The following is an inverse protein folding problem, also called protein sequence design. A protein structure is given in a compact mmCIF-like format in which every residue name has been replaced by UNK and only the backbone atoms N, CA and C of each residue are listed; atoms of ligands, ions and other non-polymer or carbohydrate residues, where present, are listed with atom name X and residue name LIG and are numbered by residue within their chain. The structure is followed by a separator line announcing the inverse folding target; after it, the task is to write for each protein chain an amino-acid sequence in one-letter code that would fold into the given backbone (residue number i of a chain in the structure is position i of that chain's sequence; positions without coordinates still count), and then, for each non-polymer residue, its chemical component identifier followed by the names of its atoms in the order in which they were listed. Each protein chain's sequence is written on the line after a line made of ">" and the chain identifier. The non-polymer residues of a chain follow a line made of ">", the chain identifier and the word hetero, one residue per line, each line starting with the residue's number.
data_IF_921403210436
#
_entry.id   IF_921403210436
#
_cell.length_a   1.000
_cell.length_b   1.000
_cell.length_c   1.000
_cell.angle_alpha   90.00
_cell.angle_beta   90.00
_cell.angle_gamma   90.00
#
_symmetry.space_group_name_H-M   'P 1'
#
loop_
_entity.id
_entity.type
_entity.pdbx_description
1 polymer ?
#
# COMPACT_ATOMS: atom_id res chain seq x y z
N UNK A 1 -85.49 75.38 -89.47
CA UNK A 1 -84.46 75.23 -88.29
C UNK A 1 -85.15 73.57 -87.97
N UNK A 2 -86.44 73.87 -88.28
CA UNK A 2 -86.97 71.91 -87.91
C UNK A 2 -86.62 70.88 -88.87
N UNK A 3 -86.03 70.87 -90.07
CA UNK A 3 -85.84 70.18 -90.87
C UNK A 3 -84.31 69.86 -90.40
N UNK A 4 -83.31 70.86 -89.90
CA UNK A 4 -82.10 70.29 -89.77
C UNK A 4 -81.83 69.68 -88.66
N UNK A 5 -82.91 69.88 -87.67
CA UNK A 5 -83.39 69.02 -86.37
C UNK A 5 -83.47 67.90 -86.53
N UNK A 6 -84.33 67.27 -88.06
CA UNK A 6 -85.08 65.68 -87.92
C UNK A 6 -83.48 65.55 -88.82
N UNK A 7 -83.01 65.88 -89.83
CA UNK A 7 -81.71 65.48 -90.39
C UNK A 7 -80.68 64.83 -89.50
N UNK A 8 -80.00 65.57 -87.94
CA UNK A 8 -79.33 65.22 -87.56
C UNK A 8 -79.87 64.34 -86.51
N UNK A 9 -81.10 64.12 -86.27
CA UNK A 9 -82.47 62.68 -85.44
C UNK A 9 -81.50 61.40 -86.22
N UNK A 10 -81.77 61.68 -87.87
CA UNK A 10 -81.29 60.72 -88.47
C UNK A 10 -80.34 60.00 -89.03
N UNK A 11 -79.07 61.13 -88.62
CA UNK A 11 -77.96 60.28 -88.74
C UNK A 11 -77.49 60.08 -87.27
N UNK A 12 -78.07 60.55 -86.18
CA UNK A 12 -78.09 59.56 -84.58
C UNK A 12 -78.41 58.10 -84.60
N UNK A 13 -79.59 58.24 -85.24
CA UNK A 13 -80.33 56.69 -85.74
C UNK A 13 -79.69 56.18 -86.49
N UNK A 14 -78.50 56.38 -87.86
CA UNK A 14 -77.85 55.70 -88.32
C UNK A 14 -76.92 55.09 -87.75
N UNK A 15 -76.11 55.89 -87.05
CA UNK A 15 -75.07 56.07 -86.38
C UNK A 15 -75.45 54.57 -85.52
N UNK A 16 -76.50 54.80 -84.41
CA UNK A 16 -76.71 53.89 -83.37
C UNK A 16 -77.00 52.58 -83.87
N UNK A 17 -78.08 52.72 -85.07
CA UNK A 17 -77.98 50.70 -85.87
C UNK A 17 -76.62 50.46 -86.36
N UNK A 18 -76.07 51.24 -86.44
CA UNK A 18 -74.38 50.58 -87.18
C UNK A 18 -73.66 50.76 -85.82
N UNK A 19 -73.64 50.80 -84.89
CA UNK A 19 -72.93 50.66 -84.02
C UNK A 19 -73.64 49.47 -82.85
N UNK A 20 -75.00 48.90 -83.02
CA UNK A 20 -75.50 48.24 -82.13
C UNK A 20 -75.33 46.94 -83.65
N UNK A 21 -75.46 46.97 -84.90
CA UNK A 21 -74.78 45.60 -85.67
C UNK A 21 -73.66 45.80 -85.91
N UNK A 22 -72.53 46.62 -85.48
CA UNK A 22 -71.51 46.09 -85.19
C UNK A 22 -71.09 45.35 -83.74
N UNK A 23 -71.66 45.68 -82.63
CA UNK A 23 -71.71 44.95 -81.62
C UNK A 23 -72.49 43.82 -81.86
N UNK A 24 -72.95 43.45 -82.37
CA UNK A 24 -74.03 41.86 -82.51
C UNK A 24 -73.36 41.33 -83.12
N UNK A 25 -72.76 41.62 -84.48
CA UNK A 25 -72.08 40.67 -85.10
C UNK A 25 -70.39 40.25 -84.43
N UNK A 26 -70.06 41.18 -83.88
CA UNK A 26 -68.52 40.89 -82.40
C UNK A 26 -68.73 39.55 -81.85
N UNK A 27 -70.09 40.10 -80.78
CA UNK A 27 -70.30 38.82 -79.92
C UNK A 27 -71.00 38.08 -80.83
N UNK A 28 -71.64 37.83 -81.42
CA UNK A 28 -71.65 36.16 -82.06
C UNK A 28 -70.43 35.66 -82.78
N UNK A 29 -69.89 36.57 -83.19
CA UNK A 29 -68.16 35.83 -83.80
C UNK A 29 -67.82 35.82 -82.41
N UNK A 30 -67.76 36.14 -81.51
CA UNK A 30 -66.58 36.09 -80.28
C UNK A 30 -67.61 34.44 -79.66
N UNK A 31 -68.61 34.59 -79.34
CA UNK A 31 -69.28 33.39 -79.11
C UNK A 31 -69.74 31.80 -80.47
N UNK A 32 -68.82 32.14 -81.29
CA UNK A 32 -68.92 31.14 -82.61
C UNK A 32 -70.11 30.88 -83.40
N UNK A 33 -70.91 32.15 -83.48
CA UNK A 33 -72.03 31.69 -84.46
C UNK A 33 -71.39 32.15 -85.70
N UNK A 34 -72.24 31.57 -86.70
CA UNK A 34 -72.83 31.87 -88.04
C UNK A 34 -72.69 33.07 -88.23
N UNK A 35 -72.50 33.27 -89.72
CA UNK A 35 -72.57 34.60 -90.19
C UNK A 35 -74.47 35.30 -90.44
N UNK A 36 -75.08 34.57 -90.22
CA UNK A 36 -76.22 34.40 -90.05
C UNK A 36 -76.81 34.13 -89.14
N UNK A 37 -77.45 34.72 -88.11
CA UNK A 37 -78.02 33.64 -86.54
C UNK A 37 -79.37 34.91 -86.28
N UNK A 38 -80.13 34.32 -85.25
CA UNK A 38 -81.65 34.75 -85.43
C UNK A 38 -80.92 35.44 -83.64
N UNK A 39 -81.60 36.32 -83.89
CA UNK A 39 -81.83 37.03 -82.40
C UNK A 39 -81.51 36.03 -81.21
N UNK A 40 -82.81 35.09 -81.00
CA UNK A 40 -82.69 33.83 -80.08
C UNK A 40 -81.67 32.99 -79.97
N UNK A 41 -80.80 32.98 -81.00
CA UNK A 41 -79.35 32.24 -81.22
C UNK A 41 -78.45 32.66 -80.07
N UNK A 42 -78.80 34.07 -80.54
CA UNK A 42 -77.62 35.26 -80.12
C UNK A 42 -77.97 35.00 -78.81
N UNK A 43 -79.11 34.86 -78.34
CA UNK A 43 -79.59 35.21 -76.70
C UNK A 43 -79.10 33.86 -76.18
N UNK A 44 -79.49 32.93 -76.59
CA UNK A 44 -79.18 31.15 -76.33
C UNK A 44 -77.49 31.27 -75.93
N UNK A 45 -76.52 31.52 -76.85
CA UNK A 45 -75.23 31.56 -76.83
C UNK A 45 -74.87 32.19 -75.70
N UNK A 46 -75.57 33.82 -75.59
CA UNK A 46 -74.68 34.41 -74.36
C UNK A 46 -75.13 34.20 -73.07
N UNK A 47 -76.51 33.51 -73.09
CA UNK A 47 -76.90 33.07 -71.96
C UNK A 47 -76.37 31.51 -71.24
N UNK A 48 -75.91 30.66 -72.08
CA UNK A 48 -75.14 29.72 -72.33
C UNK A 48 -73.54 29.92 -71.95
N UNK A 49 -72.64 31.03 -72.47
CA UNK A 49 -71.33 31.53 -72.23
C UNK A 49 -71.21 32.29 -70.88
N UNK A 50 -72.40 33.24 -70.69
CA UNK A 50 -72.66 33.70 -69.29
C UNK A 50 -72.48 32.64 -68.36
N UNK A 51 -73.67 31.68 -68.23
CA UNK A 51 -73.96 30.30 -67.30
C UNK A 51 -72.08 29.26 -66.95
N UNK A 52 -71.85 29.34 -68.34
CA UNK A 52 -69.93 28.17 -67.92
C UNK A 52 -69.34 29.41 -67.21
N UNK A 53 -69.14 30.53 -67.59
CA UNK A 53 -68.24 31.52 -67.21
C UNK A 53 -68.72 31.87 -65.56
N UNK A 54 -70.12 31.32 -65.31
CA UNK A 54 -70.14 31.62 -63.48
C UNK A 54 -69.86 30.12 -62.89
N UNK A 55 -70.34 29.26 -63.34
CA UNK A 55 -69.39 28.04 -63.36
C UNK A 55 -67.89 27.60 -62.68
N UNK A 56 -67.47 28.27 -64.28
CA UNK A 56 -66.07 28.10 -63.89
C UNK A 56 -65.24 28.64 -62.92
N UNK A 57 -65.74 30.38 -62.63
CA UNK A 57 -65.14 31.05 -61.50
C UNK A 57 -66.35 30.42 -60.34
N UNK A 58 -66.98 30.07 -59.55
CA UNK A 58 -67.32 29.03 -58.90
C UNK A 58 -66.40 27.75 -58.43
N UNK A 59 -66.37 27.07 -59.66
CA UNK A 59 -65.10 26.12 -59.46
C UNK A 59 -64.03 26.60 -59.43
N UNK A 60 -63.39 27.40 -59.95
CA UNK A 60 -61.89 28.17 -59.59
C UNK A 60 -61.73 28.79 -58.14
N UNK A 61 -62.83 29.55 -57.87
CA UNK A 61 -63.25 29.86 -56.17
C UNK A 61 -63.34 28.50 -55.12
N UNK A 62 -63.90 27.29 -55.39
CA UNK A 62 -63.89 26.59 -54.57
C UNK A 62 -62.50 25.46 -54.71
N UNK A 63 -61.55 25.17 -55.90
CA UNK A 63 -60.61 24.73 -55.97
C UNK A 63 -59.07 25.95 -55.45
N UNK A 64 -59.50 27.11 -55.05
CA UNK A 64 -59.05 28.00 -54.77
C UNK A 64 -58.87 27.83 -53.24
N UNK A 65 -59.92 27.95 -52.85
CA UNK A 65 -60.22 27.75 -51.17
C UNK A 65 -59.73 26.32 -50.87
N UNK A 66 -59.71 25.20 -51.77
CA UNK A 66 -59.56 23.67 -51.16
C UNK A 66 -57.70 23.99 -51.13
N UNK A 67 -57.06 24.66 -52.34
CA UNK A 67 -55.60 24.60 -52.34
C UNK A 67 -55.05 25.15 -51.29
N UNK A 68 -55.82 26.32 -50.83
CA UNK A 68 -55.30 27.15 -49.27
C UNK A 68 -55.25 26.48 -48.23
N UNK A 69 -56.30 25.95 -47.93
CA UNK A 69 -57.15 24.81 -46.95
C UNK A 69 -55.66 23.65 -46.75
N UNK A 70 -55.19 23.12 -47.71
CA UNK A 70 -54.08 21.90 -48.05
C UNK A 70 -53.21 22.48 -47.92
N UNK A 71 -52.89 23.58 -48.06
CA UNK A 71 -51.16 24.49 -48.15
C UNK A 71 -51.41 24.62 -46.42
N UNK A 72 -52.06 25.30 -45.76
CA UNK A 72 -52.72 25.62 -44.33
C UNK A 72 -52.18 23.86 -43.80
N UNK A 73 -52.81 22.73 -43.59
CA UNK A 73 -52.76 21.91 -43.33
C UNK A 73 -50.92 21.59 -43.52
N UNK A 74 -50.17 21.44 -44.94
CA UNK A 74 -48.98 21.36 -45.20
C UNK A 74 -48.38 21.95 -43.99
N UNK A 75 -48.61 23.07 -43.93
CA UNK A 75 -47.49 23.59 -43.31
C UNK A 75 -47.65 23.45 -42.06
N UNK A 76 -48.79 23.31 -41.34
CA UNK A 76 -48.73 22.71 -40.04
C UNK A 76 -47.99 21.29 -39.52
N UNK A 77 -48.33 20.59 -40.75
CA UNK A 77 -47.58 19.32 -40.64
C UNK A 77 -46.17 19.00 -40.55
N UNK A 78 -46.11 20.07 -41.25
CA UNK A 78 -44.58 20.62 -41.65
C UNK A 78 -43.53 21.33 -40.05
N UNK A 79 -44.16 22.05 -39.54
CA UNK A 79 -43.88 22.55 -38.99
C UNK A 79 -43.68 21.60 -37.54
N UNK A 80 -44.72 20.70 -37.02
CA UNK A 80 -44.87 19.93 -36.13
C UNK A 80 -44.13 18.43 -36.40
N UNK A 81 -43.08 18.50 -37.67
CA UNK A 81 -42.04 17.24 -38.10
C UNK A 81 -41.12 18.08 -37.59
N UNK A 82 -41.13 19.03 -37.71
CA UNK A 82 -39.24 20.15 -37.52
C UNK A 82 -39.61 19.93 -35.94
N UNK A 83 -40.31 20.71 -34.83
CA UNK A 83 -39.98 20.19 -34.15
C UNK A 83 -40.25 18.95 -33.05
N UNK A 84 -41.01 18.29 -33.98
CA UNK A 84 -40.30 16.37 -33.24
C UNK A 84 -39.21 16.15 -33.68
N UNK A 85 -38.73 16.54 -34.97
CA UNK A 85 -37.15 16.08 -35.33
C UNK A 85 -36.37 16.66 -34.38
N UNK A 86 -36.27 18.25 -34.05
CA UNK A 86 -35.99 18.86 -33.01
C UNK A 86 -35.54 18.31 -31.79
N UNK A 87 -36.53 17.82 -31.30
CA UNK A 87 -36.86 17.33 -29.47
C UNK A 87 -35.84 16.08 -30.52
N UNK A 88 -35.92 14.86 -30.78
CA UNK A 88 -35.35 13.62 -31.38
C UNK A 88 -34.16 13.96 -31.57
N UNK A 89 -33.24 14.73 -32.24
CA UNK A 89 -32.02 15.27 -32.18
C UNK A 89 -31.46 15.43 -30.92
N UNK A 90 -32.44 16.24 -29.99
CA UNK A 90 -31.80 16.18 -28.83
C UNK A 90 -31.81 15.60 -28.00
N UNK A 91 -33.26 14.55 -27.72
CA UNK A 91 -33.02 13.43 -26.86
C UNK A 91 -31.66 12.33 -27.70
N UNK A 92 -31.29 12.29 -29.00
CA UNK A 92 -30.17 11.67 -29.33
C UNK A 92 -29.35 12.06 -28.70
N UNK A 93 -28.71 13.30 -28.60
CA UNK A 93 -27.31 13.69 -28.07
C UNK A 93 -27.37 13.24 -26.82
N UNK A 94 -28.02 13.80 -25.99
CA UNK A 94 -28.39 13.77 -24.83
C UNK A 94 -28.09 11.65 -24.48
N UNK A 95 -28.73 10.93 -25.17
CA UNK A 95 -28.20 9.63 -25.11
C UNK A 95 -27.10 9.32 -25.07
N UNK A 96 -26.16 9.85 -26.37
CA UNK A 96 -24.91 9.73 -26.74
C UNK A 96 -24.29 10.01 -26.26
N UNK A 97 -24.41 11.35 -24.81
CA UNK A 97 -23.35 11.68 -24.35
C UNK A 97 -23.45 11.04 -22.54
N UNK A 98 -24.72 10.77 -22.51
CA UNK A 98 -25.09 9.38 -21.05
C UNK A 98 -24.13 8.42 -21.82
N UNK A 99 -24.25 7.55 -22.60
CA UNK A 99 -23.70 6.67 -23.09
C UNK A 99 -22.03 6.75 -23.09
N UNK A 100 -21.35 7.19 -23.71
CA UNK A 100 -20.16 8.12 -23.86
C UNK A 100 -19.37 8.27 -22.22
N UNK A 101 -20.50 9.16 -20.96
CA UNK A 101 -20.06 8.92 -19.70
C UNK A 101 -20.28 7.79 -19.07
N UNK A 102 -21.15 6.79 -19.28
CA UNK A 102 -21.26 5.38 -18.96
C UNK A 102 -19.81 4.53 -18.91
N UNK A 103 -19.48 4.85 -20.34
CA UNK A 103 -18.36 3.55 -20.80
C UNK A 103 -17.36 4.44 -20.22
N UNK A 104 -17.17 4.85 -20.22
CA UNK A 104 -15.88 6.15 -19.21
C UNK A 104 -15.77 5.46 -18.03
N UNK A 105 -16.98 5.62 -17.09
CA UNK A 105 -16.66 4.98 -16.20
C UNK A 105 -17.04 4.06 -16.02
N UNK A 106 -17.20 3.41 -16.65
CA UNK A 106 -17.36 1.70 -16.85
C UNK A 106 -15.24 1.24 -17.05
N UNK A 107 -14.57 1.68 -17.92
CA UNK A 107 -13.76 1.73 -18.03
C UNK A 107 -12.47 2.18 -16.86
N UNK A 108 -13.41 3.57 -16.42
CA UNK A 108 -12.10 3.48 -15.66
C UNK A 108 -12.56 2.48 -14.01
N UNK A 109 -13.66 2.27 -13.64
CA UNK A 109 -14.13 1.13 -12.98
C UNK A 109 -13.50 -0.15 -13.02
N UNK A 110 -13.17 -0.55 -14.25
CA UNK A 110 -12.26 -1.86 -14.65
C UNK A 110 -11.47 -1.92 -14.19
N UNK A 111 -10.08 -0.40 -14.56
CA UNK A 111 -8.82 -0.23 -14.35
C UNK A 111 -9.12 -0.40 -12.58
N UNK A 112 -9.64 0.34 -11.90
CA UNK A 112 -9.55 0.38 -10.54
C UNK A 112 -9.45 -1.58 -10.31
N UNK A 113 -10.62 -1.34 -10.64
CA UNK A 113 -10.87 -2.81 -9.89
C UNK A 113 -9.90 -3.81 -10.22
N UNK A 114 -9.31 -3.68 -11.79
CA UNK A 114 -8.12 -4.47 -11.65
C UNK A 114 -6.48 -4.43 -10.93
N UNK A 115 -6.50 -3.50 -10.65
CA UNK A 115 -5.69 -2.53 -9.70
C UNK A 115 -5.93 -3.01 -8.35
N UNK A 116 -6.82 -3.20 -7.66
CA UNK A 116 -7.18 -3.43 -6.47
C UNK A 116 -6.79 -4.75 -6.52
N UNK A 117 -7.45 -5.29 -7.66
CA UNK A 117 -7.21 -7.03 -7.55
C UNK A 117 -5.96 -7.66 -7.51
N UNK A 118 -4.81 -6.91 -8.29
CA UNK A 118 -3.32 -7.42 -8.12
C UNK A 118 -3.17 -6.91 -6.86
N UNK A 119 -3.36 -5.96 -6.22
CA UNK A 119 -2.87 -5.55 -4.97
C UNK A 119 -3.28 -6.84 -4.06
N UNK A 120 -4.73 -7.17 -3.95
CA UNK A 120 -5.30 -8.00 -3.14
C UNK A 120 -4.57 -9.23 -3.41
N UNK A 121 -4.16 -9.66 -4.47
CA UNK A 121 -3.29 -10.85 -4.63
C UNK A 121 -2.10 -10.76 -4.28
N UNK A 122 -1.40 -9.57 -4.61
CA UNK A 122 0.03 -9.55 -3.80
C UNK A 122 0.11 -9.05 -2.18
N UNK A 123 -1.05 -9.41 -1.46
CA UNK A 123 -0.77 -8.89 -0.83
C UNK A 123 -0.79 -10.69 0.37
N UNK A 124 -2.48 -11.34 -0.52
CA UNK A 124 -2.54 -12.80 -0.43
C UNK A 124 -0.77 -13.49 -0.55
N UNK A 125 -0.23 -13.36 -1.33
CA UNK A 125 1.04 -13.90 -1.86
C UNK A 125 2.20 -13.93 -0.70
N UNK A 126 2.23 -12.31 -0.06
CA UNK A 126 2.94 -12.10 0.95
C UNK A 126 2.52 -12.89 2.23
N UNK A 127 1.24 -12.55 2.68
CA UNK A 127 0.29 -13.13 3.96
C UNK A 127 0.58 -14.54 3.93
N UNK A 128 0.49 -15.72 2.70
CA UNK A 128 1.17 -16.73 3.00
C UNK A 128 2.26 -17.36 2.83
N UNK A 129 3.35 -16.38 2.54
CA UNK A 129 4.22 -16.48 2.64
C UNK A 129 5.23 -16.13 4.60
N UNK A 130 4.34 -15.43 4.77
CA UNK A 130 4.46 -14.75 6.11
C UNK A 130 3.88 -16.04 6.70
N UNK A 131 2.87 -16.43 6.43
CA UNK A 131 2.15 -18.33 7.40
C UNK A 131 3.26 -19.30 7.13
N UNK A 132 3.89 -19.52 5.54
CA UNK A 132 4.93 -20.30 5.66
C UNK A 132 6.01 -20.06 6.62
N UNK A 133 6.04 -19.12 6.81
CA UNK A 133 7.64 -18.66 7.63
C UNK A 133 7.31 -18.70 9.28
N UNK A 134 6.16 -18.18 9.65
CA UNK A 134 5.23 -18.28 10.72
C UNK A 134 5.18 -20.09 11.13
N UNK A 135 4.51 -20.93 9.78
CA UNK A 135 4.82 -22.01 10.05
C UNK A 135 6.57 -22.87 10.29
N UNK A 136 6.90 -22.33 9.65
CA UNK A 136 8.67 -23.47 9.90
C UNK A 136 9.37 -22.54 11.15
N UNK A 137 9.17 -21.58 11.67
CA UNK A 137 9.34 -20.67 12.56
C UNK A 137 8.92 -21.72 14.64
N UNK A 138 7.21 -21.76 14.29
CA UNK A 138 6.51 -22.29 15.26
C UNK A 138 6.31 -24.52 15.01
N UNK A 139 7.12 -24.56 13.98
CA UNK A 139 7.60 -25.94 13.95
C UNK A 139 8.84 -26.02 14.11
N UNK A 140 9.17 -25.61 15.61
CA UNK A 140 9.97 -26.50 16.39
C UNK A 140 9.23 -28.01 16.19
N UNK A 141 9.77 -28.63 15.03
CA UNK A 141 9.11 -29.98 15.32
C UNK A 141 8.87 -31.00 16.49
N UNK A 142 8.25 -31.54 16.44
CA UNK A 142 8.54 -32.60 18.02
C UNK A 142 10.36 -33.07 18.38
N UNK A 143 10.61 -33.45 17.07
CA UNK A 143 12.13 -34.01 17.00
C UNK A 143 13.31 -32.45 17.08
N UNK A 144 12.61 -31.35 16.98
CA UNK A 144 13.35 -30.09 17.70
C UNK A 144 13.58 -30.05 18.93
N UNK A 145 12.15 -30.09 19.28
CA UNK A 145 12.15 -29.97 21.04
C UNK A 145 12.58 -31.26 21.61
N UNK A 146 12.26 -32.46 21.20
CA UNK A 146 13.24 -33.53 21.92
C UNK A 146 14.43 -33.07 21.57
N UNK A 147 15.42 -32.43 20.75
CA UNK A 147 16.42 -32.46 20.52
C UNK A 147 17.29 -31.19 21.62
N UNK A 148 16.31 -30.07 21.96
CA UNK A 148 16.91 -29.02 22.51
C UNK A 148 16.58 -29.71 24.37
N UNK A 149 15.77 -30.65 24.43
CA UNK A 149 14.89 -31.26 26.14
C UNK A 149 16.33 -32.31 26.06
N UNK A 150 17.27 -32.45 24.76
CA UNK A 150 18.16 -33.97 25.43
C UNK A 150 19.24 -32.87 25.64
N UNK A 151 19.26 -32.00 24.52
CA UNK A 151 20.34 -31.26 25.34
C UNK A 151 20.66 -30.03 26.45
N UNK A 152 19.76 -29.70 26.48
CA UNK A 152 19.52 -29.28 28.04
C UNK A 152 19.96 -30.49 29.24
N UNK A 153 18.95 -31.65 29.44
CA UNK A 153 19.42 -32.53 29.83
C UNK A 153 20.99 -33.13 29.92
N UNK A 154 21.55 -32.83 28.78
CA UNK A 154 22.89 -33.28 29.35
C UNK A 154 23.73 -32.13 29.46
N UNK A 155 23.26 -30.79 28.93
CA UNK A 155 24.14 -29.82 30.38
C UNK A 155 23.63 -29.77 31.62
N UNK A 156 22.31 -29.95 32.30
CA UNK A 156 22.23 -29.92 33.47
C UNK A 156 23.16 -31.46 34.05
N UNK A 157 23.44 -32.52 33.52
CA UNK A 157 24.31 -33.68 34.15
C UNK A 157 25.49 -33.12 33.98
N UNK A 158 26.07 -32.79 32.76
CA UNK A 158 27.41 -32.00 32.96
C UNK A 158 27.63 -31.08 34.09
N UNK A 159 26.82 -30.06 34.89
CA UNK A 159 26.86 -29.40 35.76
C UNK A 159 26.89 -29.82 36.89
N UNK A 160 25.97 -30.46 37.06
CA UNK A 160 25.45 -31.52 38.32
C UNK A 160 26.87 -32.05 38.68
N UNK A 161 28.08 -32.58 37.37
CA UNK A 161 29.25 -33.84 37.98
C UNK A 161 29.93 -32.30 38.49
N UNK A 162 30.23 -31.56 37.20
CA UNK A 162 31.22 -30.15 37.59
C UNK A 162 30.90 -29.63 39.03
N UNK A 163 29.71 -29.76 39.65
CA UNK A 163 29.64 -29.39 40.96
C UNK A 163 29.98 -30.25 41.55
N UNK A 164 29.79 -31.28 41.96
CA UNK A 164 30.50 -32.42 42.27
C UNK A 164 31.51 -32.63 42.47
N UNK A 165 32.42 -32.03 41.60
CA UNK A 165 33.92 -32.69 41.40
C UNK A 165 34.23 -31.14 42.26
N UNK A 166 33.36 -30.22 42.10
CA UNK A 166 34.12 -28.96 42.84
C UNK A 166 33.69 -28.82 44.14
N UNK A 167 32.88 -29.74 44.64
CA UNK A 167 32.63 -29.85 46.09
C UNK A 167 33.78 -30.99 46.72
N UNK A 168 34.12 -32.14 45.75
CA UNK A 168 34.92 -32.74 45.93
C UNK A 168 36.51 -32.66 46.34
N UNK A 169 36.90 -31.51 45.31
CA UNK A 169 37.91 -30.76 45.08
C UNK A 169 38.27 -29.96 46.65
N UNK A 170 36.81 -29.16 47.17
CA UNK A 170 36.97 -28.29 47.78
C UNK A 170 37.32 -28.87 49.49
N UNK A 171 36.67 -29.89 49.77
CA UNK A 171 37.04 -30.81 50.64
C UNK A 171 38.12 -31.30 50.88
N UNK A 172 39.19 -31.64 49.50
CA UNK A 172 40.02 -32.52 49.76
C UNK A 172 41.46 -31.41 49.96
N UNK A 173 40.89 -30.18 49.45
CA UNK A 173 42.19 -28.80 49.93
C UNK A 173 41.67 -28.64 51.08
N UNK A 174 40.60 -28.64 52.25
CA UNK A 174 40.11 -28.47 53.45
C UNK A 174 41.10 -29.47 54.37
N UNK A 175 41.21 -30.82 54.07
CA UNK A 175 41.52 -31.80 54.56
C UNK A 175 43.40 -31.73 54.13
N UNK A 176 43.90 -31.37 53.33
CA UNK A 176 45.31 -30.98 52.74
C UNK A 176 45.81 -29.68 53.85
N UNK A 177 44.71 -28.63 53.63
CA UNK A 177 45.08 -27.47 54.44
C UNK A 177 45.45 -27.70 55.60
N UNK A 178 44.52 -28.35 56.35
CA UNK A 178 44.61 -29.12 58.00
C UNK A 178 45.68 -29.52 58.42
N UNK A 179 46.37 -31.08 57.31
CA UNK A 179 47.55 -31.18 57.63
C UNK A 179 48.50 -30.88 57.46
N UNK A 180 48.42 -29.36 56.85
CA UNK A 180 49.76 -28.33 56.30
C UNK A 180 49.84 -27.77 57.43
N UNK A 181 48.83 -27.11 57.92
CA UNK A 181 49.12 -26.42 59.27
C UNK A 181 49.01 -27.37 60.63
N UNK A 182 48.82 -28.65 60.66
CA UNK A 182 49.21 -29.59 61.65
C UNK A 182 51.02 -29.75 61.75
N UNK A 183 51.36 -30.14 60.77
CA UNK A 183 52.78 -30.07 60.25
C UNK A 183 53.55 -29.26 60.50
N UNK A 184 53.19 -27.69 59.94
CA UNK A 184 53.45 -26.45 60.39
C UNK A 184 53.71 -26.20 61.36
N UNK A 185 52.87 -26.63 62.51
CA UNK A 185 52.41 -26.61 63.83
C UNK A 185 53.88 -27.18 64.76
N UNK A 186 54.00 -28.54 64.28
CA UNK A 186 55.04 -29.68 64.29
C UNK A 186 55.97 -29.31 64.69
N UNK A 187 56.54 -28.68 63.15
CA UNK A 187 57.58 -28.32 62.92
C UNK A 187 57.95 -26.72 63.44
N UNK A 188 57.07 -26.32 63.89
CA UNK A 188 57.73 -25.18 64.81
C UNK A 188 58.05 -25.31 66.42
N UNK A 189 57.07 -26.20 67.05
CA UNK A 189 57.76 -27.10 68.00
C UNK A 189 58.78 -27.58 68.30
N UNK A 190 59.40 -28.43 67.26
CA UNK A 190 60.57 -28.81 67.06
C UNK A 190 61.41 -27.94 67.16
N UNK A 191 61.40 -27.01 66.05
CA UNK A 191 62.57 -25.47 66.29
C UNK A 191 62.95 -25.00 67.37
N UNK A 192 61.75 -25.04 67.83
CA UNK A 192 61.87 -24.44 69.49
C UNK A 192 62.58 -24.77 70.38
N UNK A 193 62.15 -26.03 70.34
CA UNK A 193 63.30 -27.55 71.21
C UNK A 193 64.68 -27.30 70.75
N UNK A 194 64.85 -27.06 69.04
CA UNK A 194 66.41 -26.81 69.11
C UNK A 194 66.77 -26.27 69.65
N UNK A 195 66.63 -24.87 69.44
CA UNK A 195 67.08 -23.64 69.78
C UNK A 195 67.47 -23.78 71.62
N UNK A 196 66.20 -24.61 72.51
CA UNK A 196 66.37 -24.76 73.75
C UNK A 196 67.95 -25.66 73.76
N UNK A 197 67.84 -26.48 73.21
CA UNK A 197 68.89 -27.74 73.01
C UNK A 197 70.31 -27.12 72.80
N UNK A 198 70.34 -26.14 71.55
CA UNK A 198 71.73 -25.30 71.34
C UNK A 198 72.35 -24.17 72.85
N UNK A 199 71.49 -23.99 73.37
CA UNK A 199 71.35 -23.28 74.48
C UNK A 199 72.30 -24.07 75.79
N UNK A 200 71.37 -25.32 75.83
CA UNK A 200 71.89 -25.63 76.60
C UNK A 200 73.63 -26.51 76.18
N UNK A 201 73.78 -27.00 75.14
CA UNK A 201 74.83 -27.16 74.32
C UNK A 201 75.74 -26.52 74.53
N UNK A 202 75.64 -24.70 74.35
CA UNK A 202 76.36 -24.13 74.54
C UNK A 202 76.91 -23.50 75.95
N UNK A 203 75.57 -23.39 76.91
CA UNK A 203 76.52 -23.27 78.43
C UNK A 203 77.47 -24.51 78.80
N UNK A 204 76.64 -25.55 77.88
CA UNK A 204 77.57 -27.04 78.57
C UNK A 204 79.12 -27.25 77.60
N UNK A 205 78.94 -26.90 76.67
CA UNK A 205 80.27 -26.19 76.34
C UNK A 205 81.30 -24.96 77.09
N UNK A 206 80.47 -24.11 76.98
CA UNK A 206 81.50 -23.37 78.17
C UNK A 206 81.76 -24.21 79.53
N UNK A 207 81.09 -24.98 80.08
CA UNK A 207 81.21 -25.31 81.68
C UNK A 207 82.66 -26.66 80.51
N UNK A 208 82.39 -26.93 79.74
CA UNK A 208 83.52 -27.99 79.61
C UNK A 208 84.60 -27.35 79.11
N UNK A 209 84.95 -25.76 78.45
CA UNK A 209 85.86 -25.00 78.44
C UNK A 209 86.23 -24.62 79.73
N UNK A 210 85.67 -24.41 80.72
CA UNK A 210 86.40 -23.49 81.81
C UNK A 210 86.69 -24.87 82.58
N UNK A 211 86.23 -26.12 82.81
CA UNK A 211 86.49 -27.09 83.66
C UNK A 211 88.15 -27.51 82.26
N UNK A 212 88.15 -27.86 81.35
CA UNK A 212 89.63 -27.60 80.92
C UNK A 212 90.68 -26.71 81.05
N UNK A 213 90.54 -25.78 81.39
CA UNK A 213 91.47 -24.71 81.38
C UNK A 213 91.97 -24.62 83.21
N UNK A 214 90.78 -25.19 83.94
CA UNK A 214 91.53 -25.59 85.36
C UNK A 214 91.78 -27.00 85.26
N UNK A 215 91.53 -28.27 84.23
CA UNK A 215 92.50 -28.98 84.11
C UNK A 215 94.15 -28.90 83.82
N UNK A 216 93.81 -28.02 82.49
CA UNK A 216 94.90 -27.24 82.08
C UNK A 216 95.96 -27.10 83.07
N UNK A 217 95.52 -26.33 84.10
CA UNK A 217 96.20 -25.51 84.94
C UNK A 217 96.95 -26.31 86.22
N UNK A 218 96.10 -27.30 86.35
CA UNK A 218 97.14 -28.42 87.52
C UNK A 218 97.04 -29.65 86.66
N UNK A 219 97.00 -30.23 85.61
CA UNK A 219 97.61 -31.79 85.40
C UNK A 219 98.94 -31.59 85.13
N UNK A 220 99.92 -33.08 85.56
CA UNK A 220 101.29 -33.06 85.54
C UNK A 220 101.55 -33.53 84.13
N UNK A 221 100.46 -33.90 83.39
CA UNK A 221 100.94 -34.37 81.82
C UNK A 221 100.02 -33.54 80.96
N UNK A 222 100.26 -32.03 80.46
CA UNK A 222 99.34 -31.72 79.52
C UNK A 222 99.21 -32.16 78.29
N UNK A 223 100.16 -33.16 77.60
CA UNK A 223 100.09 -33.63 76.33
C UNK A 223 98.71 -34.68 76.14
N UNK A 224 98.51 -35.24 76.81
CA UNK A 224 96.92 -35.68 77.22
C UNK A 224 96.17 -35.25 77.30
N UNK A 225 95.88 -33.88 77.11
CA UNK A 225 94.46 -33.35 77.35
C UNK A 225 94.05 -32.82 75.59
N UNK A 226 92.83 -33.50 75.65
CA UNK A 226 92.08 -33.29 74.11
C UNK A 226 91.05 -32.03 74.57
N UNK A 227 91.33 -30.62 73.25
CA UNK A 227 90.63 -29.70 73.61
C UNK A 227 89.09 -29.73 73.13
N UNK A 228 88.33 -29.35 74.09
CA UNK A 228 87.11 -29.46 73.57
C UNK A 228 86.50 -28.85 72.01
N UNK A 229 86.26 -29.49 71.67
CA UNK A 229 85.16 -29.15 69.60
C UNK A 229 84.66 -27.59 70.30
N UNK A 230 85.02 -26.55 69.10
CA UNK A 230 84.22 -25.51 68.70
C UNK A 230 82.85 -25.59 68.54
N UNK A 231 82.00 -24.47 68.52
CA UNK A 231 80.53 -24.43 68.35
C UNK A 231 80.96 -24.44 66.92
N UNK A 232 79.99 -24.99 66.10
CA UNK A 232 79.81 -24.58 64.63
C UNK A 232 78.40 -23.31 64.73
N UNK A 233 78.88 -22.11 64.71
CA UNK A 233 78.06 -20.90 65.03
C UNK A 233 77.42 -20.83 63.59
N UNK A 234 77.94 -21.35 62.05
CA UNK A 234 76.84 -20.82 61.43
C UNK A 234 75.65 -21.50 61.15
N UNK A 235 75.93 -23.02 62.03
CA UNK A 235 74.66 -24.07 61.72
C UNK A 235 73.51 -23.33 62.86
N UNK A 236 74.30 -22.44 64.03
CA UNK A 236 73.93 -22.03 65.26
C UNK A 236 72.85 -20.85 64.87
N UNK A 237 73.43 -20.01 64.16
CA UNK A 237 72.45 -19.04 63.44
C UNK A 237 71.70 -19.32 62.68
N UNK A 238 71.60 -20.23 61.74
CA UNK A 238 71.07 -20.22 60.91
C UNK A 238 69.82 -21.17 61.66
N UNK A 239 69.68 -21.90 62.79
CA UNK A 239 68.55 -22.51 63.84
C UNK A 239 67.75 -21.58 64.43
N UNK A 240 68.72 -20.38 65.02
CA UNK A 240 68.14 -19.34 65.93
C UNK A 240 67.07 -18.34 64.71
N UNK A 241 67.56 -17.83 63.27
CA UNK A 241 67.29 -17.18 62.67
C UNK A 241 65.65 -17.64 61.73
N UNK A 242 66.13 -18.89 61.73
CA UNK A 242 64.85 -19.78 61.36
C UNK A 242 63.31 -19.28 62.14
N UNK A 243 63.82 -19.66 63.48
CA UNK A 243 62.72 -19.22 64.67
C UNK A 243 62.39 -17.34 63.96
N UNK A 244 63.35 -17.21 64.07
CA UNK A 244 62.94 -15.19 64.12
C UNK A 244 62.29 -15.26 63.11
N UNK A 245 62.65 -15.27 61.78
CA UNK A 245 62.18 -15.06 60.34
C UNK A 245 60.42 -15.34 60.29
N UNK A 246 59.81 -16.40 61.44
CA UNK A 246 58.71 -17.42 61.42
C UNK A 246 57.86 -16.33 62.65
N UNK A 247 58.62 -15.58 63.60
CA UNK A 247 57.65 -14.83 64.79
C UNK A 247 57.48 -13.60 63.75
N UNK A 248 58.18 -13.21 62.83
CA UNK A 248 57.75 -11.89 61.81
C UNK A 248 56.56 -11.76 60.79
N UNK A 249 56.73 -12.88 60.67
CA UNK A 249 55.28 -13.47 59.68
C UNK A 249 53.87 -14.03 60.48
N UNK A 250 54.00 -14.03 61.51
CA UNK A 250 52.58 -14.22 62.41
C UNK A 250 51.72 -13.00 62.58
#
# INVERSE_FOLDING_TARGET
>A
MEQASIEVQLQVWKELAISKQVLMQTAAKALGLPEEYTTEELEIALNKTIKLAANAEAEIKAAQEKANAAIADMQLKVEAAEKATKVALAEKEQALAGKDTAEQSMEANRSQTADELKKAKSQLAEKQKELKQITKVLADTPENVVKKMKALKKEKMDEAKAKKSAEDLSKKLKKEKQTAETTVAEQKEILNKAVELINEYKELNKLANEQFDKLAETAEDKDSLTKVPSINEEIVELIEKAVEEKKSKK
#
